data_IF_177116117817
#
_entry.id   IF_177116117817
#
_cell.length_a   1.000
_cell.length_b   1.000
_cell.length_c   1.000
_cell.angle_alpha   90.00
_cell.angle_beta   90.00
_cell.angle_gamma   90.00
#
_symmetry.space_group_name_H-M   'P 1'
#
loop_
_entity.id
_entity.type
_entity.pdbx_description
1 polymer ?
#
# COMPACT_ATOMS: atom_id res chain seq x y z
N UNK A 1 10.68 -4.48 -13.01
CA UNK A 1 9.41 -5.21 -12.45
C UNK A 1 8.42 -3.87 -11.90
N UNK A 2 8.94 -3.42 -10.83
CA UNK A 2 8.64 -2.25 -10.30
C UNK A 2 7.63 -1.31 -10.60
N UNK A 3 8.65 -0.83 -11.76
CA UNK A 3 8.72 0.18 -12.69
C UNK A 3 6.85 0.39 -13.46
N UNK A 4 6.36 -1.43 -13.89
CA UNK A 4 5.80 -1.78 -14.84
C UNK A 4 4.50 -2.02 -13.87
N UNK A 5 4.67 -2.64 -12.23
CA UNK A 5 3.47 -2.44 -11.23
C UNK A 5 2.68 -1.28 -10.88
N UNK A 6 3.87 -0.19 -10.55
CA UNK A 6 3.72 1.21 -10.35
C UNK A 6 2.83 1.98 -11.27
N UNK A 7 3.68 1.82 -12.88
CA UNK A 7 2.48 2.49 -13.57
C UNK A 7 0.88 1.59 -13.77
N UNK A 8 0.75 0.00 -13.51
CA UNK A 8 -0.38 -0.44 -13.42
C UNK A 8 -1.06 -0.14 -12.44
N UNK A 9 -0.79 0.00 -10.81
CA UNK A 9 -1.41 0.98 -9.95
C UNK A 9 -1.54 2.46 -10.79
N UNK A 10 -0.81 2.95 -10.65
CA UNK A 10 -1.06 4.26 -11.15
C UNK A 10 -2.46 4.57 -12.00
N UNK A 11 -2.24 3.33 -13.13
CA UNK A 11 -3.70 3.42 -14.11
C UNK A 11 -4.90 3.35 -13.16
N UNK A 12 -4.48 2.73 -12.17
CA UNK A 12 -6.24 2.54 -11.17
C UNK A 12 -6.55 3.44 -10.55
N UNK A 13 -5.23 4.18 -10.15
CA UNK A 13 -5.70 5.32 -9.26
C UNK A 13 -6.46 6.15 -10.09
N UNK A 14 -5.75 6.60 -11.52
CA UNK A 14 -6.45 7.92 -12.33
C UNK A 14 -7.82 7.38 -12.35
N UNK A 15 -8.05 5.65 -12.64
CA UNK A 15 -9.41 5.75 -12.89
C UNK A 15 -10.49 5.79 -11.79
N UNK A 16 -9.76 5.40 -10.41
CA UNK A 16 -10.68 5.72 -9.21
C UNK A 16 -10.65 7.18 -8.81
N UNK A 17 -9.60 7.92 -9.16
CA UNK A 17 -10.00 9.32 -9.09
C UNK A 17 -10.72 9.81 -10.09
N UNK A 18 -10.99 9.51 -11.50
CA UNK A 18 -11.79 10.03 -12.42
C UNK A 18 -13.20 9.60 -11.96
N UNK A 19 -13.98 7.93 -11.52
CA UNK A 19 -14.84 8.21 -10.98
C UNK A 19 -15.17 8.98 -10.08
N UNK A 20 -13.81 9.26 -8.64
CA UNK A 20 -14.43 10.19 -7.62
C UNK A 20 -15.32 11.55 -8.05
N UNK A 21 -14.54 11.73 -9.62
CA UNK A 21 -15.14 13.23 -10.02
C UNK A 21 -16.39 13.02 -10.99
N UNK A 22 -16.15 12.04 -11.15
CA UNK A 22 -17.51 11.97 -12.95
C UNK A 22 -18.57 10.73 -12.40
N UNK A 23 -19.87 11.58 -11.96
CA UNK A 23 -21.25 10.99 -11.40
C UNK A 23 -21.72 9.64 -12.74
N UNK A 24 -21.22 10.22 -13.74
CA UNK A 24 -21.42 8.81 -14.65
C UNK A 24 -20.87 8.07 -14.45
N UNK A 25 -19.82 7.81 -14.01
CA UNK A 25 -19.03 6.38 -14.12
C UNK A 25 -19.09 5.80 -12.62
N UNK A 26 -20.15 6.71 -11.70
CA UNK A 26 -20.47 5.84 -10.48
C UNK A 26 -21.76 4.93 -10.65
N UNK A 27 -21.79 3.85 -10.14
CA UNK A 27 -22.83 2.54 -9.66
C UNK A 27 -23.60 2.95 -8.94
N UNK A 28 -25.03 2.95 -8.91
CA UNK A 28 -26.13 3.36 -7.60
C UNK A 28 -25.36 2.97 -6.56
N UNK A 29 -24.66 1.72 -6.41
CA UNK A 29 -24.44 1.15 -5.37
C UNK A 29 -22.85 2.08 -4.54
N UNK A 30 -22.20 2.49 -5.34
CA UNK A 30 -21.14 2.89 -5.31
C UNK A 30 -20.68 4.23 -4.05
N UNK A 31 -19.98 4.25 -3.22
CA UNK A 31 -19.95 5.38 -2.25
C UNK A 31 -18.48 6.04 -2.99
N UNK A 32 -18.81 7.30 -2.45
CA UNK A 32 -17.47 7.99 -2.89
C UNK A 32 -16.51 7.99 -1.34
N UNK A 33 -17.03 7.12 -0.66
CA UNK A 33 -15.65 7.23 0.41
C UNK A 33 -14.96 6.01 0.41
N UNK A 34 -15.58 5.47 -0.37
CA UNK A 34 -14.49 4.32 -0.78
C UNK A 34 -13.77 4.59 -1.82
N UNK A 35 -13.73 5.59 -3.13
CA UNK A 35 -12.86 6.24 -3.98
C UNK A 35 -12.00 6.51 -3.16
N UNK A 36 -12.08 7.60 -2.67
CA UNK A 36 -11.25 8.44 -1.40
C UNK A 36 -10.35 7.81 -0.96
N UNK A 37 -10.47 6.11 -0.77
CA UNK A 37 -9.54 5.56 -0.27
C UNK A 37 -8.89 4.45 -0.76
N UNK A 38 -9.80 4.34 -1.88
CA UNK A 38 -8.48 3.34 -2.64
C UNK A 38 -7.38 4.18 -3.61
N UNK A 39 -7.64 5.58 -3.75
CA UNK A 39 -6.88 6.55 -4.19
C UNK A 39 -5.68 6.55 -3.40
N UNK A 40 -6.57 6.85 -2.10
CA UNK A 40 -5.05 7.50 -1.05
C UNK A 40 -4.35 5.94 -1.02
N UNK A 41 -5.30 4.71 -0.82
CA UNK A 41 -4.21 3.69 -0.71
C UNK A 41 -3.46 3.80 -2.19
N UNK A 42 -3.49 3.81 -3.31
CA UNK A 42 -2.73 3.59 -4.59
C UNK A 42 -2.04 4.67 -4.73
N UNK A 43 -2.06 5.79 -4.03
CA UNK A 43 -0.95 6.74 -4.38
C UNK A 43 0.07 6.49 -3.25
N UNK A 44 -0.04 5.68 -2.13
CA UNK A 44 0.41 5.69 -1.31
C UNK A 44 1.29 4.23 -1.50
N UNK A 45 0.90 3.36 -2.26
CA UNK A 45 1.53 2.10 -3.15
C UNK A 45 2.07 2.68 -4.25
N UNK A 46 2.08 3.60 -4.94
CA UNK A 46 2.97 4.45 -6.07
C UNK A 46 4.08 4.83 -5.78
N UNK A 47 4.00 5.71 -4.66
CA UNK A 47 4.86 5.96 -3.83
C UNK A 47 6.43 5.33 -3.25
N UNK A 48 4.97 4.12 -2.58
CA UNK A 48 6.25 3.04 -1.72
C UNK A 48 7.32 2.15 -2.66
N UNK A 49 6.67 2.30 -4.49
CA UNK A 49 7.20 1.53 -5.37
C UNK A 49 8.21 2.33 -5.96
N UNK A 50 8.32 3.71 -6.26
CA UNK A 50 9.06 4.89 -6.64
C UNK A 50 10.09 5.36 -5.86
N UNK A 51 9.88 5.44 -4.36
CA UNK A 51 10.96 5.75 -3.64
C UNK A 51 10.59 5.38 -2.38
N UNK A 52 11.98 5.10 -1.52
CA UNK A 52 12.03 4.48 -0.16
C UNK A 52 11.06 5.88 0.68
N UNK A 53 10.22 5.44 1.80
CA UNK A 53 9.61 6.11 2.17
C UNK A 53 10.36 6.76 3.70
N UNK A 54 10.99 7.82 3.69
CA UNK A 54 11.10 8.95 5.01
C UNK A 54 10.48 8.42 5.69
N UNK A 55 11.07 8.78 7.22
CA UNK A 55 10.08 8.37 8.51
C UNK A 55 9.26 9.28 8.81
N UNK A 56 9.80 10.59 8.10
CA UNK A 56 8.44 11.49 7.96
C UNK A 56 7.11 10.89 7.77
N UNK A 57 7.73 10.71 6.40
CA UNK A 57 6.38 9.99 5.31
C UNK A 57 5.58 8.92 5.86
N UNK A 58 6.31 8.13 6.42
CA UNK A 58 6.21 6.82 7.08
C UNK A 58 4.85 6.91 7.91
N UNK A 59 5.38 7.95 9.20
CA UNK A 59 4.46 8.47 10.06
C UNK A 59 3.46 9.15 9.58
N UNK A 60 3.47 9.96 8.80
CA UNK A 60 1.97 10.42 8.23
C UNK A 60 1.48 9.53 7.40
N UNK A 61 1.56 8.39 7.11
CA UNK A 61 1.27 7.26 5.86
C UNK A 61 0.50 6.48 7.29
N UNK A 62 1.26 6.44 8.30
CA UNK A 62 0.99 5.56 9.43
C UNK A 62 -0.71 6.39 9.75
N UNK A 63 -0.29 7.06 10.35
CA UNK A 63 -1.71 7.67 11.00
C UNK A 63 -2.89 7.64 10.01
N UNK A 64 -2.30 7.91 8.62
CA UNK A 64 -3.36 7.88 7.46
C UNK A 64 -4.45 6.65 7.74
N UNK A 65 -3.27 5.35 7.54
CA UNK A 65 -4.07 4.33 7.47
C UNK A 65 -4.47 3.52 8.67
N UNK A 66 -4.09 3.82 10.01
CA UNK A 66 -4.58 3.42 11.15
C UNK A 66 -6.23 4.44 11.30
N UNK A 67 -5.82 5.63 10.71
CA UNK A 67 -7.92 5.96 10.89
C UNK A 67 -8.26 5.57 9.68
N UNK A 68 -8.07 5.15 8.20
CA UNK A 68 -8.82 4.37 7.31
C UNK A 68 -9.21 2.61 7.88
N UNK A 69 -8.62 1.80 8.55
CA UNK A 69 -8.24 0.73 9.53
C UNK A 69 -9.72 1.18 10.42
N UNK A 70 -9.11 2.25 11.45
CA UNK A 70 -10.41 2.44 12.14
C UNK A 70 -12.28 2.64 11.25
N UNK A 71 -12.09 3.67 10.97
CA UNK A 71 -13.01 3.91 9.84
C UNK A 71 -13.80 2.46 9.59
N UNK A 72 -12.98 1.92 8.59
CA UNK A 72 -13.12 0.59 8.07
C UNK A 72 -13.92 -0.13 9.00
N UNK A 73 -13.53 -0.43 10.02
CA UNK A 73 -14.18 -1.16 11.27
C UNK A 73 -15.19 -0.85 11.72
N UNK A 74 -15.15 0.25 11.75
CA UNK A 74 -16.26 0.75 12.52
C UNK A 74 -17.95 0.75 11.78
N UNK A 75 -17.41 0.79 10.22
CA UNK A 75 -18.33 0.56 8.95
C UNK A 75 -18.84 -0.69 9.32
N UNK A 76 -18.25 -2.10 9.39
CA UNK A 76 -17.93 -3.40 9.74
C UNK A 76 -19.26 -3.83 10.67
N UNK A 77 -19.07 -3.00 11.48
CA UNK A 77 -20.34 -2.75 12.61
C UNK A 77 -21.55 -3.12 11.98
N UNK A 78 -21.52 -1.58 11.10
CA UNK A 78 -23.31 -1.33 10.68
C UNK A 78 -23.45 -2.33 9.38
N UNK A 79 -24.40 -2.79 9.30
CA UNK A 79 -24.82 -4.48 8.42
C UNK A 79 -24.97 -4.14 6.77
N UNK A 80 -25.07 -3.09 6.59
CA UNK A 80 -25.30 -2.68 4.97
C UNK A 80 -24.37 -2.90 4.10
N UNK A 81 -22.92 -3.01 4.56
CA UNK A 81 -22.31 -3.28 3.28
C UNK A 81 -20.67 -3.78 3.68
N UNK A 82 -20.99 -5.32 4.60
CA UNK A 82 -19.81 -5.60 5.37
C UNK A 82 -18.08 -5.82 4.02
N UNK A 83 -18.88 -6.44 2.87
CA UNK A 83 -17.62 -6.56 1.75
C UNK A 83 -16.45 -5.51 0.97
N UNK A 84 -17.06 -4.65 1.17
CA UNK A 84 -15.74 -3.29 0.59
C UNK A 84 -15.41 -3.18 2.06
N UNK A 85 -16.08 -2.45 2.61
CA UNK A 85 -14.75 -2.36 4.24
C UNK A 85 -14.48 -3.40 4.53
N UNK A 86 -14.50 -4.52 4.47
CA UNK A 86 -13.91 -5.43 4.79
C UNK A 86 -12.66 -5.89 4.02
N UNK A 87 -12.47 -5.21 2.30
CA UNK A 87 -11.57 -5.58 1.41
C UNK A 87 -10.36 -4.02 2.40
N UNK A 88 -11.34 -2.96 2.64
CA UNK A 88 -10.61 -2.07 2.49
C UNK A 88 -9.98 -1.99 4.26
N UNK A 89 -10.06 -2.42 4.96
CA UNK A 89 -9.67 -2.93 6.29
C UNK A 89 -8.43 -3.57 6.10
N UNK A 90 -8.55 -4.83 5.16
CA UNK A 90 -7.38 -5.57 4.98
C UNK A 90 -6.70 -4.63 4.45
N UNK A 91 -6.58 -4.21 2.89
CA UNK A 91 -5.81 -2.83 2.53
C UNK A 91 -5.27 -2.10 3.41
N UNK A 92 -5.72 -1.30 4.11
CA UNK A 92 -5.49 -0.66 5.62
C UNK A 92 -4.31 -1.42 6.13
N UNK A 93 -4.46 -2.56 6.68
CA UNK A 93 -4.20 -3.26 7.34
C UNK A 93 -2.26 -3.86 6.73
N UNK A 94 -2.64 -3.94 5.79
CA UNK A 94 -1.40 -4.50 4.67
C UNK A 94 -0.69 -2.95 4.64
N UNK A 95 -1.12 -1.90 4.57
CA UNK A 95 -0.06 -0.74 4.34
C UNK A 95 0.64 -0.67 5.49
N UNK A 96 -0.30 -0.35 6.86
CA UNK A 96 0.08 -0.24 8.08
C UNK A 96 1.03 -0.92 8.16
N UNK A 97 1.06 -2.56 8.15
CA UNK A 97 2.47 -3.52 8.27
C UNK A 97 3.60 -3.30 7.26
N UNK A 98 3.47 -2.66 6.26
CA UNK A 98 4.65 -2.38 4.78
C UNK A 98 5.27 -0.98 5.60
N UNK A 99 4.86 -0.38 6.20
CA UNK A 99 5.09 1.49 6.62
C UNK A 99 5.58 1.14 8.54
N UNK A 100 5.26 0.51 9.04
CA UNK A 100 5.35 0.37 10.75
C UNK A 100 7.20 0.18 10.69
N UNK A 101 7.66 -0.85 10.05
CA UNK A 101 9.27 -0.74 10.38
C UNK A 101 9.58 0.29 10.11
N UNK A 102 9.53 1.09 8.83
CA UNK A 102 10.57 2.33 8.49
C UNK A 102 10.18 3.54 9.76
N UNK A 103 8.40 3.46 9.73
CA UNK A 103 8.26 4.55 11.11
C UNK A 103 8.91 4.18 12.28
N UNK A 104 9.14 3.18 12.80
CA UNK A 104 9.69 2.98 14.11
C UNK A 104 11.12 2.60 14.03
N UNK A 105 11.84 2.29 12.65
CA UNK A 105 13.03 2.34 12.55
C UNK A 105 13.55 3.85 13.91
N UNK A 106 14.60 3.19 14.88
CA UNK A 106 15.41 4.64 15.51
C UNK A 106 16.71 5.09 14.00
N UNK A 107 16.18 5.87 14.41
CA UNK A 107 17.70 6.88 13.43
C UNK A 107 18.90 6.29 14.16
N UNK A 108 19.89 5.77 13.78
CA UNK A 108 21.18 5.24 13.49
C UNK A 108 21.93 6.62 14.15
N UNK A 109 22.34 7.67 14.90
CA UNK A 109 22.42 8.58 15.33
C UNK A 109 23.56 8.34 14.02
N UNK A 110 23.91 9.21 13.14
CA UNK A 110 25.52 9.23 12.64
C UNK A 110 26.45 9.51 13.42
N UNK A 111 26.90 8.24 13.85
CA UNK A 111 27.86 8.53 14.56
C UNK A 111 29.53 8.30 13.23
N UNK A 112 29.46 9.08 12.57
CA UNK A 112 31.25 9.08 12.66
C UNK A 112 31.75 10.43 12.20
N UNK A 113 33.13 10.78 13.35
CA UNK A 113 33.96 11.66 12.62
C UNK A 113 34.15 12.39 11.50
N UNK A 114 34.66 13.78 12.34
CA UNK A 114 34.82 15.10 11.52
C UNK A 114 36.50 14.57 11.55
N UNK A 115 36.66 14.13 10.60
CA UNK A 115 38.28 14.79 9.96
C UNK A 115 38.79 13.85 8.86
N UNK A 116 38.69 13.79 8.20
CA UNK A 116 39.85 13.10 7.11
C UNK A 116 39.48 13.79 5.59
N UNK A 117 40.60 14.94 5.46
CA UNK A 117 40.40 15.49 4.04
C UNK A 117 40.65 14.46 2.80
N UNK A 118 39.90 14.35 1.87
CA UNK A 118 40.36 13.06 0.77
C UNK A 118 39.10 13.81 -0.85
N UNK A 119 40.12 14.52 -1.50
CA UNK A 119 39.45 15.07 -3.09
C UNK A 119 39.24 13.94 -3.68
N UNK A 120 38.25 12.81 -3.99
CA UNK A 120 38.01 12.04 -5.14
C UNK A 120 36.84 12.37 -6.30
N UNK A 121 37.53 12.96 -7.56
CA UNK A 121 36.18 12.97 -8.93
C UNK A 121 36.26 11.50 -9.03
N UNK A 122 34.95 10.96 -9.25
CA UNK A 122 34.72 9.61 -9.78
C UNK A 122 33.27 9.48 -10.05
N UNK A 123 33.04 9.28 -11.71
CA UNK A 123 31.71 8.91 -11.60
C UNK A 123 31.42 7.32 -11.93
N UNK A 124 30.79 7.11 -11.20
CA UNK A 124 29.77 5.50 -11.15
C UNK A 124 28.44 5.75 -11.17
N UNK A 125 27.64 5.47 -12.01
CA UNK A 125 26.11 4.93 -11.83
C UNK A 125 26.09 3.96 -10.92
N UNK A 126 25.50 4.19 -9.71
CA UNK A 126 25.63 2.97 -8.31
C UNK A 126 24.48 2.94 -8.60
N UNK A 127 23.58 1.58 -9.17
CA UNK A 127 22.97 0.96 -8.76
C UNK A 127 22.11 0.62 -7.40
N UNK A 128 21.06 1.41 -6.64
CA UNK A 128 20.99 1.27 -5.43
C UNK A 128 20.37 -0.10 -5.30
N UNK A 129 21.08 -1.24 -4.64
CA UNK A 129 21.04 -2.34 -4.06
C UNK A 129 19.67 -2.20 -3.05
N UNK A 130 18.90 -2.72 -2.93
CA UNK A 130 17.58 -2.82 -1.59
C UNK A 130 18.63 -3.79 -0.74
N UNK A 131 19.48 -3.95 -0.18
CA UNK A 131 20.16 -4.62 0.50
C UNK A 131 19.46 -4.25 1.71
N UNK A 132 18.46 -4.39 2.83
CA UNK A 132 18.53 -3.83 4.24
C UNK A 132 19.98 -3.81 4.75
N UNK A 133 20.28 -2.70 4.80
CA UNK A 133 21.68 -2.53 5.76
C UNK A 133 21.22 -2.65 7.11
N UNK A 134 21.82 -3.50 8.13
CA UNK A 134 21.29 -4.09 9.01
C UNK A 134 22.04 -2.98 10.10
N UNK A 135 21.01 -1.59 10.17
CA UNK A 135 20.71 -0.90 10.87
C UNK A 135 20.55 -1.85 12.42
N UNK A 136 21.23 -1.66 13.58
CA UNK A 136 21.29 -2.16 14.67
C UNK A 136 20.01 -1.05 15.35
N UNK A 137 19.44 -1.30 14.96
CA UNK A 137 17.87 -0.33 15.54
C UNK A 137 16.77 -0.99 15.74
N UNK A 138 15.99 -1.16 16.85
CA UNK A 138 15.27 -1.66 17.87
C UNK A 138 13.77 -1.80 16.90
N UNK A 139 13.56 -1.91 15.69
CA UNK A 139 12.43 -1.19 14.57
C UNK A 139 11.53 -2.79 15.39
N UNK A 140 10.25 -2.42 14.86
CA UNK A 140 9.42 -3.31 15.25
C UNK A 140 9.41 -4.15 14.43
N UNK A 141 9.69 -5.30 14.33
CA UNK A 141 9.63 -6.64 13.29
C UNK A 141 8.15 -6.68 13.28
N UNK A 142 8.09 -7.38 11.87
CA UNK A 142 6.14 -7.45 11.83
C UNK A 142 6.42 -9.25 11.73
N UNK A 143 5.75 -10.16 12.61
CA UNK A 143 6.10 -11.41 12.70
C UNK A 143 5.67 -12.04 11.57
N UNK A 144 5.89 -12.96 11.29
CA UNK A 144 5.87 -14.11 9.98
C UNK A 144 4.53 -14.28 10.05
N UNK A 145 3.75 -14.48 10.82
CA UNK A 145 2.39 -15.01 11.57
C UNK A 145 1.20 -14.32 10.90
N UNK A 146 1.93 -13.08 11.15
CA UNK A 146 1.27 -11.71 11.11
C UNK A 146 1.29 -11.45 8.97
N UNK A 147 2.48 -11.51 8.75
CA UNK A 147 2.51 -11.47 7.11
C UNK A 147 2.20 -12.72 6.91
N UNK A 148 1.78 -13.35 6.93
CA UNK A 148 1.48 -15.10 6.31
C UNK A 148 -0.23 -14.62 6.44
N UNK A 149 -1.04 -14.35 7.67
CA UNK A 149 -2.14 -13.99 7.45
C UNK A 149 -2.64 -12.94 6.57
N UNK A 150 -1.79 -12.10 6.62
CA UNK A 150 -2.31 -10.70 5.07
C UNK A 150 -1.98 -11.32 4.11
N UNK A 151 -1.35 -12.51 3.58
CA UNK A 151 -0.91 -12.36 2.32
C UNK A 151 -1.71 -13.75 2.03
N UNK A 152 -2.52 -14.53 2.76
CA UNK A 152 -3.88 -15.52 3.07
C UNK A 152 -5.36 -14.05 2.64
N UNK A 153 -5.05 -13.06 3.49
CA UNK A 153 -6.21 -12.32 3.11
C UNK A 153 -5.98 -11.78 1.94
N UNK A 154 -4.94 -11.21 2.11
CA UNK A 154 -5.07 -10.52 -0.11
C UNK A 154 -5.65 -11.90 -1.08
N UNK A 155 -5.34 -12.92 -1.24
CA UNK A 155 -4.86 -13.95 -1.53
C UNK A 155 -7.39 -13.98 -1.69
N UNK A 156 -7.29 -14.18 -0.52
CA UNK A 156 -8.82 -14.52 -0.30
C UNK A 156 -9.54 -13.55 -0.93
N UNK A 157 -9.23 -11.52 -0.69
CA UNK A 157 -9.65 -10.99 -1.74
C UNK A 157 -9.32 -10.82 -2.72
N UNK A 158 -8.32 -11.43 -3.52
CA UNK A 158 -8.18 -11.56 -5.00
C UNK A 158 -9.30 -12.56 -5.48
N UNK A 159 -9.06 -13.90 -4.82
CA UNK A 159 -9.89 -15.09 -5.26
C UNK A 159 -11.45 -14.45 -5.31
N UNK A 160 -11.82 -13.17 -4.47
CA UNK A 160 -13.32 -13.24 -4.62
C UNK A 160 -13.68 -12.48 -5.34
N UNK A 161 -12.77 -11.45 -5.61
CA UNK A 161 -12.95 -10.22 -6.43
C UNK A 161 -13.16 -10.75 -7.81
N UNK A 162 -11.90 -12.35 -8.58
CA UNK A 162 -11.70 -12.57 -9.56
C UNK A 162 -13.13 -13.19 -9.57
N UNK A 163 -14.20 -14.36 -8.99
CA UNK A 163 -15.31 -14.92 -8.64
C UNK A 163 -16.19 -13.77 -9.30
N UNK A 164 -16.44 -12.53 -8.41
CA UNK A 164 -16.99 -11.83 -9.04
C UNK A 164 -17.08 -11.12 -10.00
N UNK A 165 -15.68 -10.52 -11.09
CA UNK A 165 -15.44 -10.20 -12.15
C UNK A 165 -15.89 -11.01 -13.42
N UNK A 166 -16.20 -12.65 -13.17
CA UNK A 166 -16.40 -13.89 -13.70
C UNK A 166 -17.88 -13.29 -13.80
N UNK A 167 -18.76 -13.06 -13.09
CA UNK A 167 -20.14 -12.99 -12.36
C UNK A 167 -20.72 -11.78 -13.05
N UNK A 168 -19.85 -10.54 -13.08
CA UNK A 168 -20.38 -9.44 -13.41
C UNK A 168 -19.69 -8.64 -15.17
N UNK A 169 -20.93 -7.82 -15.59
CA UNK A 169 -20.68 -7.13 -16.44
C UNK A 169 -20.42 -5.45 -16.51
N UNK A 170 -20.13 -4.86 -16.93
CA UNK A 170 -20.30 -3.56 -16.91
C UNK A 170 -19.05 -2.40 -15.64
N UNK A 171 -19.70 -1.87 -15.30
CA UNK A 171 -19.24 -1.13 -13.96
C UNK A 171 -18.16 -1.98 -12.66
N UNK A 172 -19.77 -2.53 -12.18
CA UNK A 172 -19.41 -3.70 -11.02
C UNK A 172 -17.86 -4.71 -11.49
N UNK A 173 -17.47 -4.88 -13.22
CA UNK A 173 -16.31 -5.32 -13.33
C UNK A 173 -15.20 -4.82 -13.25
N UNK A 174 -15.21 -3.49 -13.52
CA UNK A 174 -13.86 -2.68 -13.59
C UNK A 174 -13.05 -2.61 -11.95
N UNK A 175 -14.70 -2.33 -10.99
CA UNK A 175 -14.35 -2.43 -9.59
C UNK A 175 -13.53 -3.04 -9.03
N UNK A 176 -13.96 -4.70 -9.46
CA UNK A 176 -13.30 -5.72 -8.84
C UNK A 176 -12.24 -6.36 -9.56
N UNK A 177 -11.61 -5.45 -10.89
CA UNK A 177 -10.26 -5.52 -11.38
C UNK A 177 -9.48 -4.96 -10.41
N UNK A 178 -10.01 -3.78 -10.04
CA UNK A 178 -9.23 -2.48 -9.66
C UNK A 178 -9.06 -2.85 -7.98
N UNK A 179 -9.58 -3.73 -7.09
CA UNK A 179 -9.20 -4.67 -6.13
C UNK A 179 -8.28 -5.42 -6.42
N UNK A 180 -8.03 -6.38 -7.28
CA UNK A 180 -7.02 -7.32 -7.42
C UNK A 180 -6.28 -6.80 -8.06
N UNK A 181 -6.14 -5.52 -8.57
CA UNK A 181 -4.82 -5.05 -9.01
C UNK A 181 -4.10 -4.39 -7.85
N UNK A 182 -4.74 -3.89 -6.61
CA UNK A 182 -4.62 -3.33 -6.03
C UNK A 182 -4.10 -4.41 -4.83
N UNK A 183 -5.07 -5.32 -4.05
CA UNK A 183 -4.44 -6.63 -3.47
C UNK A 183 -3.45 -7.61 -4.35
N UNK A 184 -2.83 -7.57 -5.48
CA UNK A 184 -1.86 -7.80 -5.76
C UNK A 184 -0.89 -7.17 -5.64
N UNK A 185 -0.74 -6.26 -5.99
CA UNK A 185 0.33 -5.06 -5.65
C UNK A 185 1.10 -4.90 -4.42
N UNK A 186 -0.23 -5.03 -3.36
CA UNK A 186 -0.12 -5.05 -2.02
C UNK A 186 0.27 -5.90 -1.73
N UNK A 187 0.41 -7.53 -2.09
CA UNK A 187 0.94 -8.74 -1.97
C UNK A 187 2.50 -8.82 -2.33
N UNK A 188 2.67 -8.03 -3.49
CA UNK A 188 4.07 -8.30 -4.15
C UNK A 188 4.72 -7.13 -3.21
N UNK A 189 3.91 -6.31 -2.63
CA UNK A 189 5.12 -5.32 -2.01
C UNK A 189 5.31 -6.00 -0.51
N UNK A 190 4.59 -6.72 -0.05
CA UNK A 190 4.91 -7.78 1.55
C UNK A 190 5.81 -8.75 1.41
N UNK A 191 6.25 -9.37 0.04
CA UNK A 191 7.10 -10.12 -0.07
C UNK A 191 8.25 -10.04 -0.69
N UNK A 192 8.22 -8.33 -1.04
CA UNK A 192 9.51 -7.70 -1.11
C UNK A 192 10.01 -7.12 -0.39
N UNK A 193 9.20 -7.00 0.73
CA UNK A 193 10.14 -5.89 1.82
C UNK A 193 9.92 -6.82 2.85
N UNK A 194 9.64 -7.91 2.90
CA UNK A 194 9.72 -8.62 4.27
C UNK A 194 11.07 -10.05 3.67
#
# INVERSE_FOLDING_TARGET
MAGVLAACVAVVVLYCFARAFTPALRGPEHRLDLDAWHVLMGVGMVAMLLAPFGRALSVASLVVFAVGLAWSLLRLAGRATRTSYAVLAVGCLAMVAMVVPTATATAAAPMDMSTGSGMDMGAGHHHVSMGAADAAGTGIVVPDLVLAALLVALAVVVAVRLVTTARSTGPARLDACCDIAMAGAMAYLLVVMF
#
